data_IF_304865919470
#
_entry.id   IF_304865919470
#
_cell.length_a   1.000
_cell.length_b   1.000
_cell.length_c   1.000
_cell.angle_alpha   90.00
_cell.angle_beta   90.00
_cell.angle_gamma   90.00
#
_symmetry.space_group_name_H-M   'P 1'
#
loop_
_entity.id
_entity.type
_entity.pdbx_description
1 polymer ?
#
# COMPACT_ATOMS: atom_id res chain seq x y z
N UNK A 1 18.15 -3.36 51.60
CA UNK A 1 17.96 -2.88 50.12
C UNK A 1 19.23 -3.51 49.13
N UNK A 2 19.06 -4.91 48.07
CA UNK A 2 19.84 -5.20 47.24
C UNK A 2 19.81 -4.34 46.16
N UNK A 3 21.23 -3.85 45.31
CA UNK A 3 21.44 -3.49 44.06
C UNK A 3 21.11 -4.40 42.97
N UNK A 4 19.99 -4.33 42.34
CA UNK A 4 20.05 -5.63 41.33
C UNK A 4 21.44 -5.00 40.22
N UNK A 5 21.99 -6.45 39.86
CA UNK A 5 22.92 -6.55 39.11
C UNK A 5 22.82 -5.83 37.63
N UNK A 6 23.45 -5.08 37.11
CA UNK A 6 23.04 -4.87 35.09
C UNK A 6 23.89 -5.97 34.32
N UNK A 7 24.40 -7.15 34.93
CA UNK A 7 24.53 -8.02 34.12
C UNK A 7 24.03 -8.56 33.00
N UNK A 8 22.56 -8.92 33.71
CA UNK A 8 22.05 -10.49 32.91
C UNK A 8 21.26 -10.24 31.67
N UNK A 9 21.19 -8.57 30.90
CA UNK A 9 20.35 -8.31 30.32
C UNK A 9 20.59 -8.60 28.41
N UNK A 10 21.98 -8.90 28.53
CA UNK A 10 22.81 -9.38 26.93
C UNK A 10 23.08 -10.49 27.16
N UNK A 11 22.48 -11.37 26.30
CA UNK A 11 23.14 -12.68 25.50
C UNK A 11 22.57 -12.81 24.20
N UNK A 12 23.18 -12.85 23.38
CA UNK A 12 22.88 -12.66 21.93
C UNK A 12 22.69 -14.46 21.63
N UNK A 13 21.17 -14.91 21.82
CA UNK A 13 20.67 -16.01 21.41
C UNK A 13 20.88 -15.91 19.81
N UNK A 14 22.23 -16.47 19.36
CA UNK A 14 22.06 -16.81 17.84
C UNK A 14 22.45 -18.47 17.92
N UNK A 15 21.16 -19.31 17.69
CA UNK A 15 20.61 -20.82 17.68
C UNK A 15 20.07 -20.45 16.09
N UNK A 16 21.34 -20.97 15.34
CA UNK A 16 21.02 -21.40 13.94
C UNK A 16 20.29 -22.96 13.70
N UNK A 17 18.64 -23.09 13.56
CA UNK A 17 18.10 -24.24 13.58
C UNK A 17 18.39 -24.60 11.79
N UNK A 18 18.91 -25.44 11.50
CA UNK A 18 18.83 -26.25 10.37
C UNK A 18 17.35 -27.00 10.29
N UNK A 19 16.70 -26.33 9.39
CA UNK A 19 15.36 -26.11 9.00
C UNK A 19 16.19 -27.87 7.74
N UNK A 20 15.36 -29.10 8.13
CA UNK A 20 15.01 -30.28 6.96
C UNK A 20 14.38 -29.89 6.22
N UNK A 21 13.49 -30.23 4.96
CA UNK A 21 12.79 -29.92 3.93
C UNK A 21 12.04 -31.02 4.15
N UNK A 22 11.58 -31.36 4.54
CA UNK A 22 10.26 -32.37 4.78
C UNK A 22 9.11 -32.00 3.36
N UNK A 23 8.99 -32.56 2.27
CA UNK A 23 7.76 -31.89 1.42
C UNK A 23 6.57 -32.63 1.33
N UNK A 24 5.61 -32.31 1.56
CA UNK A 24 4.63 -32.75 1.65
C UNK A 24 3.62 -33.53 0.63
N UNK A 25 3.19 -35.16 0.82
CA UNK A 25 2.54 -35.84 -0.24
C UNK A 25 1.35 -34.79 -1.26
N UNK A 26 1.55 -34.93 -2.50
CA UNK A 26 -0.04 -34.22 -3.45
C UNK A 26 -0.55 -35.50 -3.65
N UNK A 27 -1.76 -34.89 -2.64
CA UNK A 27 -2.74 -35.75 -3.11
C UNK A 27 -3.37 -34.76 -4.57
N UNK A 28 -3.94 -35.41 -5.51
CA UNK A 28 -4.89 -35.14 -7.03
C UNK A 28 -6.50 -35.35 -6.73
N UNK A 29 -7.46 -34.56 -6.76
CA UNK A 29 -8.77 -34.74 -6.62
C UNK A 29 -9.30 -34.23 -7.87
N UNK A 30 -9.93 -34.62 -8.44
CA UNK A 30 -10.68 -34.61 -9.64
C UNK A 30 -11.87 -34.75 -9.15
N UNK A 31 -12.89 -33.75 -9.86
CA UNK A 31 -14.33 -34.09 -9.83
C UNK A 31 -15.00 -32.70 -9.86
N UNK A 32 -15.81 -32.42 -11.60
CA UNK A 32 -17.03 -32.75 -11.72
C UNK A 32 -17.92 -31.89 -11.30
N UNK A 33 -18.32 -31.12 -12.84
CA UNK A 33 -19.43 -29.84 -12.50
C UNK A 33 -21.13 -30.53 -12.35
N UNK A 34 -21.93 -29.64 -12.12
CA UNK A 34 -23.48 -29.22 -12.03
C UNK A 34 -23.93 -27.90 -11.41
N UNK A 35 -24.36 -27.29 -12.58
CA UNK A 35 -25.65 -26.93 -12.63
C UNK A 35 -27.00 -26.38 -11.73
N UNK A 36 -27.20 -25.49 -12.10
CA UNK A 36 -28.81 -25.14 -11.57
C UNK A 36 -28.93 -24.42 -10.46
N UNK A 37 -29.73 -23.10 -9.91
CA UNK A 37 -30.56 -22.10 -10.87
C UNK A 37 -30.90 -21.37 -9.45
N UNK A 38 -31.69 -20.26 -10.40
CA UNK A 38 -32.52 -19.46 -9.52
C UNK A 38 -32.27 -18.99 -7.79
N UNK A 39 -32.87 -17.61 -7.12
CA UNK A 39 -33.64 -16.51 -8.11
C UNK A 39 -33.85 -15.42 -7.40
N UNK A 40 -34.03 -14.53 -7.91
CA UNK A 40 -34.79 -12.88 -6.92
C UNK A 40 -34.88 -12.79 -5.65
N UNK A 41 -34.60 -11.63 -5.05
CA UNK A 41 -35.32 -10.56 -4.87
C UNK A 41 -34.82 -9.20 -5.00
N UNK A 42 -35.49 -8.04 -5.79
CA UNK A 42 -35.40 -6.90 -5.52
C UNK A 42 -36.44 -6.36 -4.04
N UNK A 43 -35.75 -5.46 -3.56
CA UNK A 43 -36.29 -4.49 -3.16
C UNK A 43 -36.35 -3.17 -3.26
N UNK A 44 -37.25 -2.39 -3.81
CA UNK A 44 -37.63 -0.86 -4.28
C UNK A 44 -37.89 0.01 -2.81
N UNK A 45 -36.79 0.75 -2.75
CA UNK A 45 -37.53 1.77 -2.18
C UNK A 45 -37.99 3.43 -3.04
N UNK A 46 -38.82 3.89 -2.78
CA UNK A 46 -39.04 5.34 -3.25
C UNK A 46 -38.79 6.64 -3.20
N UNK A 47 -37.85 7.05 -4.01
CA UNK A 47 -38.78 8.38 -4.17
C UNK A 47 -38.49 9.77 -3.45
N UNK A 48 -38.22 10.68 -3.15
CA UNK A 48 -37.51 11.79 -3.08
C UNK A 48 -37.21 13.37 -3.83
N UNK A 49 -38.47 14.19 -4.53
CA UNK A 49 -37.98 15.03 -5.29
C UNK A 49 -38.20 16.45 -5.28
N UNK A 50 -37.57 17.85 -5.35
CA UNK A 50 -37.99 19.02 -4.97
C UNK A 50 -36.80 19.56 -5.71
N UNK A 51 -37.06 20.98 -6.05
CA UNK A 51 -36.44 21.38 -7.48
C UNK A 51 -35.57 22.40 -7.79
N UNK A 52 -34.95 22.84 -8.95
CA UNK A 52 -35.08 23.85 -9.81
C UNK A 52 -34.41 25.08 -9.33
N UNK A 53 -33.20 25.33 -10.17
CA UNK A 53 -32.44 26.64 -10.82
C UNK A 53 -31.98 26.30 -11.97
N UNK A 54 -31.97 27.42 -12.99
CA UNK A 54 -31.74 27.76 -14.40
C UNK A 54 -30.51 27.45 -14.65
N UNK A 55 -29.83 27.64 -15.61
CA UNK A 55 -29.04 28.70 -16.53
C UNK A 55 -29.27 27.91 -17.82
N UNK A 56 -29.17 28.62 -19.04
CA UNK A 56 -29.26 29.08 -19.95
C UNK A 56 -28.05 29.21 -20.96
N UNK A 57 -28.50 28.25 -22.27
CA UNK A 57 -28.01 28.47 -23.45
C UNK A 57 -26.40 27.83 -23.66
N UNK A 58 -26.52 26.78 -24.84
CA UNK A 58 -25.87 26.98 -25.77
C UNK A 58 -26.51 26.12 -26.97
N UNK A 59 -26.99 26.37 -27.67
CA UNK A 59 -28.06 25.93 -29.04
C UNK A 59 -26.84 25.69 -29.96
N UNK A 60 -26.92 24.22 -30.28
CA UNK A 60 -25.92 23.60 -31.52
C UNK A 60 -27.07 22.88 -32.26
N UNK A 61 -27.92 23.37 -32.86
CA UNK A 61 -28.61 23.14 -34.09
C UNK A 61 -27.95 21.74 -34.76
N UNK A 62 -28.20 20.50 -34.72
CA UNK A 62 -28.13 19.24 -35.32
C UNK A 62 -29.34 18.72 -35.38
N UNK A 63 -29.99 18.48 -36.29
CA UNK A 63 -31.85 17.76 -37.50
C UNK A 63 -32.02 17.05 -36.32
N UNK A 64 -33.44 17.33 -36.24
CA UNK A 64 -34.64 16.50 -36.19
C UNK A 64 -34.58 15.50 -37.32
N UNK A 65 -34.75 14.35 -37.30
CA UNK A 65 -34.88 13.48 -38.04
C UNK A 65 -34.83 11.72 -36.97
N UNK A 66 -36.33 11.16 -36.89
CA UNK A 66 -36.78 10.36 -37.08
C UNK A 66 -36.43 9.99 -35.13
N UNK A 67 -38.11 9.87 -34.80
CA UNK A 67 -37.95 8.97 -33.44
C UNK A 67 -37.45 7.45 -33.48
N UNK A 68 -36.53 7.18 -32.89
CA UNK A 68 -36.02 6.26 -32.84
C UNK A 68 -36.94 5.43 -31.73
N UNK A 69 -38.04 4.87 -31.89
CA UNK A 69 -38.97 4.41 -30.70
C UNK A 69 -37.80 3.27 -30.19
N UNK A 70 -37.61 3.50 -29.01
CA UNK A 70 -36.79 2.90 -28.10
C UNK A 70 -37.97 1.31 -27.82
N UNK A 71 -36.48 -0.13 -28.46
CA UNK A 71 -37.41 -1.16 -29.04
C UNK A 71 -37.69 -2.24 -27.46
N UNK A 72 -39.27 -1.67 -28.11
CA UNK A 72 -39.80 -2.43 -26.41
C UNK A 72 -39.59 -3.51 -25.82
N UNK A 73 -39.36 -4.65 -27.26
CA UNK A 73 -38.68 -6.04 -26.81
C UNK A 73 -37.34 -6.65 -27.50
N UNK A 74 -36.65 -7.54 -26.25
CA UNK A 74 -35.13 -7.79 -26.43
C UNK A 74 -34.99 -8.19 -27.70
N UNK A 75 -35.85 -8.94 -28.67
CA UNK A 75 -36.18 -9.14 -29.91
C UNK A 75 -35.62 -8.37 -31.04
N UNK A 76 -36.44 -7.08 -30.91
CA UNK A 76 -36.45 -5.58 -31.64
C UNK A 76 -35.04 -5.28 -31.66
N UNK A 77 -34.85 -5.20 -30.12
CA UNK A 77 -32.82 -4.70 -29.98
C UNK A 77 -32.33 -5.41 -30.59
N UNK A 78 -32.29 -6.78 -30.79
CA UNK A 78 -31.06 -7.71 -31.23
C UNK A 78 -31.12 -7.43 -32.58
N UNK A 79 -32.33 -7.07 -33.39
CA UNK A 79 -32.67 -6.76 -34.48
C UNK A 79 -32.02 -5.77 -35.15
N UNK A 80 -32.54 -4.47 -34.68
CA UNK A 80 -32.47 -3.01 -34.59
C UNK A 80 -30.87 -2.60 -34.02
N UNK A 81 -30.63 -2.91 -33.05
CA UNK A 81 -29.87 -2.22 -32.22
C UNK A 81 -28.07 -2.80 -32.00
N UNK A 82 -28.28 -4.50 -31.70
CA UNK A 82 -27.62 -4.93 -31.54
C UNK A 82 -26.52 -5.59 -32.54
N UNK A 83 -27.33 -5.51 -33.21
CA UNK A 83 -26.03 -5.64 -34.81
C UNK A 83 -24.62 -5.16 -34.46
N UNK A 84 -24.71 -3.72 -33.62
CA UNK A 84 -23.60 -2.85 -34.43
C UNK A 84 -22.32 -3.88 -32.89
N UNK A 85 -22.76 -4.33 -31.97
CA UNK A 85 -22.14 -5.05 -31.08
C UNK A 85 -21.57 -6.80 -31.18
N UNK A 86 -22.19 -6.88 -32.42
CA UNK A 86 -21.99 -8.34 -33.16
C UNK A 86 -20.41 -8.15 -33.41
N UNK A 87 -20.02 -7.33 -33.95
CA UNK A 87 -18.31 -7.39 -34.25
C UNK A 87 -17.56 -6.55 -33.40
N UNK A 88 -16.05 -7.03 -32.83
CA UNK A 88 -15.71 -6.69 -31.89
C UNK A 88 -14.95 -5.22 -32.38
N UNK A 89 -15.48 -4.04 -31.70
CA UNK A 89 -15.02 -2.83 -32.42
C UNK A 89 -14.59 -1.86 -30.96
N UNK A 90 -13.63 -1.13 -31.42
CA UNK A 90 -12.94 -0.52 -30.25
C UNK A 90 -13.85 0.18 -29.34
N UNK A 91 -13.62 0.09 -28.22
CA UNK A 91 -14.56 1.22 -27.00
C UNK A 91 -16.03 1.23 -27.37
N UNK A 92 -16.32 0.69 -27.91
CA UNK A 92 -18.11 0.34 -28.53
C UNK A 92 -18.99 0.41 -27.43
N UNK A 93 -19.26 0.62 -26.18
CA UNK A 93 -19.89 1.14 -25.25
C UNK A 93 -21.81 1.03 -25.42
N UNK A 94 -22.08 0.68 -24.77
CA UNK A 94 -23.84 0.85 -24.84
C UNK A 94 -24.78 2.22 -24.87
N UNK A 95 -23.95 3.11 -24.27
CA UNK A 95 -23.88 4.69 -24.16
C UNK A 95 -22.72 5.36 -25.25
N UNK A 96 -22.96 6.32 -25.69
CA UNK A 96 -21.74 7.38 -26.52
C UNK A 96 -20.66 7.00 -25.98
N UNK A 97 -20.63 7.76 -24.11
CA UNK A 97 -18.98 7.99 -23.96
C UNK A 97 -19.21 7.17 -22.59
N UNK A 98 -19.78 6.06 -22.07
CA UNK A 98 -19.55 5.23 -20.50
C UNK A 98 -20.16 4.28 -21.40
N UNK A 99 -19.67 2.75 -20.28
CA UNK A 99 -20.07 1.59 -20.38
C UNK A 99 -21.24 1.78 -19.86
N UNK A 100 -21.49 2.35 -18.61
CA UNK A 100 -22.92 1.99 -17.89
C UNK A 100 -24.02 3.26 -18.29
N UNK A 101 -25.38 2.80 -19.19
CA UNK A 101 -26.30 4.42 -19.02
C UNK A 101 -26.15 4.66 -17.88
N UNK A 102 -26.26 3.79 -16.50
CA UNK A 102 -27.04 4.29 -15.64
C UNK A 102 -25.77 4.96 -14.70
N UNK A 103 -24.51 5.03 -15.08
CA UNK A 103 -23.25 5.06 -14.16
C UNK A 103 -22.68 6.20 -15.05
N UNK A 104 -22.74 7.53 -15.32
CA UNK A 104 -22.02 8.42 -16.15
C UNK A 104 -20.84 8.63 -15.39
N UNK A 105 -20.52 8.34 -14.00
CA UNK A 105 -19.45 8.80 -13.58
C UNK A 105 -18.23 7.79 -13.81
N UNK A 106 -18.79 6.69 -14.05
CA UNK A 106 -17.86 5.68 -14.37
C UNK A 106 -17.16 5.44 -15.63
N UNK A 107 -15.80 6.48 -16.12
CA UNK A 107 -15.54 6.05 -16.85
C UNK A 107 -13.90 5.80 -17.03
N UNK A 108 -13.85 4.03 -17.18
CA UNK A 108 -12.60 3.97 -17.19
C UNK A 108 -11.40 4.33 -18.14
N UNK A 109 -10.45 4.63 -17.06
CA UNK A 109 -9.56 5.27 -18.19
C UNK A 109 -8.25 4.31 -19.64
N UNK A 110 -8.06 4.43 -20.48
CA UNK A 110 -7.40 3.20 -21.16
C UNK A 110 -6.44 2.66 -20.84
N UNK A 111 -5.95 1.43 -21.40
CA UNK A 111 -5.23 0.82 -20.37
C UNK A 111 -3.75 0.81 -21.07
N UNK A 112 -2.63 0.87 -20.43
CA UNK A 112 -0.97 0.95 -21.28
C UNK A 112 -1.29 -0.09 -21.80
N UNK A 113 -0.81 0.05 -23.44
CA UNK A 113 -0.18 -0.93 -24.22
C UNK A 113 0.88 -1.64 -23.82
N UNK A 114 1.09 -3.23 -24.53
CA UNK A 114 2.08 -4.35 -23.87
C UNK A 114 3.41 -3.85 -24.41
N UNK A 115 3.68 -2.58 -25.77
CA UNK A 115 4.94 -2.32 -26.40
C UNK A 115 5.08 -1.04 -25.68
N UNK A 116 4.57 -0.44 -24.98
CA UNK A 116 4.91 0.70 -23.46
C UNK A 116 5.15 -0.15 -21.80
N UNK A 117 4.56 -1.15 -22.37
CA UNK A 117 4.76 -2.24 -20.44
C UNK A 117 6.05 -2.59 -20.89
N UNK A 118 6.78 -3.72 -22.27
CA UNK A 118 7.53 -4.12 -22.23
C UNK A 118 9.06 -2.71 -22.48
N UNK A 119 9.03 -1.76 -22.58
CA UNK A 119 9.58 -0.67 -22.70
C UNK A 119 9.94 -0.35 -21.76
N UNK A 120 9.41 0.18 -20.62
CA UNK A 120 9.47 0.47 -18.82
C UNK A 120 10.09 -0.84 -18.71
N UNK A 121 10.05 -1.96 -18.79
CA UNK A 121 10.39 -3.40 -18.44
C UNK A 121 11.95 -3.24 -18.67
N UNK A 122 12.17 -3.05 -20.14
CA UNK A 122 13.18 -2.75 -20.39
C UNK A 122 14.91 -2.03 -19.94
N UNK A 123 14.09 -0.64 -20.04
CA UNK A 123 14.90 0.55 -19.43
C UNK A 123 14.97 0.06 -17.72
N UNK A 124 14.31 -0.60 -17.16
CA UNK A 124 14.55 -0.73 -15.71
C UNK A 124 15.61 -1.97 -15.70
N UNK A 125 15.77 -2.97 -16.86
CA UNK A 125 16.23 -3.85 -16.69
C UNK A 125 17.82 -3.40 -17.08
N UNK A 126 18.05 -2.63 -17.81
CA UNK A 126 19.23 -1.94 -18.15
C UNK A 126 20.03 -1.24 -17.29
N UNK A 127 19.41 -0.21 -16.51
CA UNK A 127 19.86 0.36 -15.71
C UNK A 127 18.88 0.65 -14.09
N UNK A 128 18.28 -0.10 -12.82
CA UNK A 128 17.82 0.15 -11.96
C UNK A 128 18.17 1.02 -11.29
N UNK A 129 19.04 1.62 -11.07
CA UNK A 129 19.58 2.95 -10.22
C UNK A 129 19.26 3.89 -11.58
N UNK A 130 19.45 4.35 -12.34
CA UNK A 130 18.79 5.47 -13.22
C UNK A 130 17.62 5.12 -13.77
N UNK A 131 16.74 4.58 -13.84
CA UNK A 131 15.43 4.51 -14.37
C UNK A 131 14.57 3.72 -12.53
N UNK A 132 15.00 4.21 -11.94
CA UNK A 132 14.13 3.50 -10.83
C UNK A 132 12.67 3.35 -11.14
N UNK A 133 12.04 2.88 -10.17
CA UNK A 133 10.31 3.08 -10.41
C UNK A 133 9.93 4.49 -10.21
N UNK A 134 10.38 5.31 -9.59
CA UNK A 134 10.11 6.56 -9.44
C UNK A 134 10.14 7.52 -10.27
N UNK A 135 11.01 7.15 -11.12
CA UNK A 135 12.29 8.08 -12.39
C UNK A 135 10.99 7.46 -13.25
N UNK A 136 10.77 6.43 -13.58
CA UNK A 136 9.41 5.82 -14.57
C UNK A 136 8.32 6.28 -14.76
N UNK A 137 7.85 6.19 -13.37
CA UNK A 137 6.69 6.44 -12.82
C UNK A 137 6.46 8.52 -13.23
N UNK A 138 7.74 8.56 -13.22
CA UNK A 138 7.97 10.41 -13.45
C UNK A 138 7.74 10.28 -14.70
N UNK A 139 8.36 9.80 -15.28
CA UNK A 139 8.66 9.75 -16.62
C UNK A 139 7.57 9.52 -17.74
N UNK A 140 6.86 8.76 -17.00
CA UNK A 140 5.38 8.34 -18.59
C UNK A 140 4.21 8.57 -17.92
N UNK A 141 3.99 9.71 -16.41
CA UNK A 141 2.97 10.11 -15.64
C UNK A 141 1.92 9.14 -14.99
N UNK A 142 2.61 7.73 -14.87
CA UNK A 142 2.13 6.47 -13.58
C UNK A 142 2.08 6.76 -12.44
N UNK A 143 0.89 5.79 -11.21
CA UNK A 143 1.30 5.94 -10.39
C UNK A 143 2.34 4.79 -9.87
N UNK A 144 3.33 5.08 -8.64
CA UNK A 144 4.46 4.68 -8.58
C UNK A 144 3.91 2.72 -8.80
N UNK A 145 2.83 2.49 -7.78
CA UNK A 145 2.91 0.91 -7.81
C UNK A 145 2.16 0.36 -9.02
N UNK A 146 1.56 1.38 -9.90
CA UNK A 146 1.20 0.90 -11.20
C UNK A 146 2.38 0.56 -12.29
N UNK A 147 3.69 1.54 -12.04
CA UNK A 147 4.53 0.64 -12.42
C UNK A 147 5.40 -0.42 -11.70
N UNK A 148 5.84 -0.47 -10.32
CA UNK A 148 6.01 -1.93 -9.99
C UNK A 148 5.16 -2.95 -10.09
N UNK A 149 3.84 -2.86 -10.37
CA UNK A 149 2.73 -3.75 -10.94
C UNK A 149 3.10 -4.27 -12.05
N UNK A 150 3.64 -3.23 -12.80
CA UNK A 150 4.04 -3.85 -14.59
C UNK A 150 4.96 -4.57 -14.48
N UNK A 151 6.61 -3.86 -13.65
CA UNK A 151 7.18 -4.53 -13.55
C UNK A 151 7.65 -6.12 -13.00
N UNK A 152 6.55 -6.20 -12.09
CA UNK A 152 6.47 -7.53 -11.79
C UNK A 152 5.85 -8.35 -12.56
N UNK A 153 4.49 -7.55 -13.17
CA UNK A 153 3.81 -8.74 -13.92
C UNK A 153 4.66 -9.27 -15.57
N UNK A 154 5.82 -8.38 -16.18
CA UNK A 154 6.57 -8.49 -16.94
C UNK A 154 7.27 -9.43 -16.52
N UNK A 155 8.03 -9.47 -15.81
CA UNK A 155 8.98 -10.16 -14.81
C UNK A 155 8.59 -11.81 -14.88
N UNK A 156 7.26 -12.08 -14.28
CA UNK A 156 6.54 -13.19 -14.17
C UNK A 156 6.60 -14.17 -15.92
N UNK A 157 5.54 -12.50 -16.40
CA UNK A 157 5.15 -13.63 -17.94
C UNK A 157 7.14 -14.24 -18.58
N UNK A 158 8.46 -13.64 -18.68
CA UNK A 158 9.66 -13.53 -19.03
C UNK A 158 9.67 -15.23 -18.15
N UNK A 159 9.36 -15.74 -17.01
CA UNK A 159 9.44 -16.79 -16.23
C UNK A 159 8.07 -17.48 -16.56
N UNK A 160 7.15 -17.46 -17.18
CA UNK A 160 6.25 -18.49 -17.66
C UNK A 160 6.76 -18.65 -19.50
N UNK A 161 7.08 -17.66 -19.86
CA UNK A 161 7.87 -17.86 -21.23
C UNK A 161 8.45 -18.91 -21.48
N UNK A 162 9.05 -19.67 -20.37
CA UNK A 162 9.80 -20.78 -20.59
C UNK A 162 9.53 -22.21 -20.23
N UNK A 163 8.22 -22.01 -19.61
CA UNK A 163 7.29 -23.05 -19.46
C UNK A 163 6.04 -23.35 -20.08
N UNK A 164 5.13 -22.26 -20.62
CA UNK A 164 4.03 -22.13 -21.01
C UNK A 164 3.79 -21.92 -21.96
N UNK A 165 2.96 -21.41 -23.25
CA UNK A 165 3.02 -21.07 -24.20
C UNK A 165 1.94 -19.73 -23.82
N UNK A 166 2.58 -18.39 -24.19
CA UNK A 166 1.31 -17.18 -23.77
C UNK A 166 0.69 -16.69 -24.91
N UNK A 167 -0.61 -16.36 -24.56
CA UNK A 167 -1.69 -15.71 -25.54
C UNK A 167 -1.73 -14.89 -25.93
N UNK A 168 -0.32 -14.46 -26.49
CA UNK A 168 -0.30 -12.84 -27.52
C UNK A 168 -1.50 -12.74 -28.51
N UNK A 169 -2.39 -13.74 -29.48
CA UNK A 169 -3.58 -13.27 -30.09
C UNK A 169 -4.58 -12.61 -29.16
N UNK A 170 -4.79 -13.04 -28.07
CA UNK A 170 -5.72 -12.59 -26.73
C UNK A 170 -5.59 -10.89 -26.59
N UNK A 171 -4.41 -11.33 -26.31
CA UNK A 171 -3.88 -9.86 -26.04
C UNK A 171 -3.92 -8.59 -26.83
N UNK A 172 -3.71 -8.96 -28.14
CA UNK A 172 -3.53 -8.31 -29.30
C UNK A 172 -4.89 -7.68 -29.78
N UNK A 173 -5.76 -8.53 -29.49
CA UNK A 173 -7.58 -8.91 -29.57
C UNK A 173 -8.17 -7.62 -28.40
N UNK A 174 -7.46 -7.92 -26.96
CA UNK A 174 -7.73 -7.00 -26.07
C UNK A 174 -7.45 -5.80 -25.85
N UNK A 175 -6.59 -5.46 -26.22
CA UNK A 175 -5.97 -3.66 -26.51
C UNK A 175 -6.43 -2.88 -27.70
N UNK A 176 -6.74 -3.94 -28.47
CA UNK A 176 -7.45 -3.05 -29.59
C UNK A 176 -8.88 -2.89 -29.04
N UNK A 177 -9.75 -3.70 -28.29
CA UNK A 177 -11.19 -3.33 -28.04
C UNK A 177 -10.90 -2.14 -26.98
N UNK A 178 -10.00 -2.34 -26.14
CA UNK A 178 -9.80 -1.07 -24.96
C UNK A 178 -9.16 0.04 -25.17
N UNK A 179 -8.89 0.05 -25.97
CA UNK A 179 -8.22 1.33 -26.61
C UNK A 179 -6.78 1.53 -26.36
N UNK A 180 -6.23 0.60 -25.80
CA UNK A 180 -4.62 0.79 -24.92
C UNK A 180 -3.67 2.10 -26.15
N UNK A 181 -3.63 2.99 -25.00
CA UNK A 181 -2.79 3.82 -25.07
C UNK A 181 -1.24 3.96 -24.53
N UNK A 182 -0.74 4.90 -25.71
CA UNK A 182 1.08 4.54 -24.91
C UNK A 182 1.13 6.22 -24.69
N UNK A 183 1.09 6.20 -23.50
CA UNK A 183 1.16 7.56 -22.60
C UNK A 183 2.90 7.91 -22.68
N UNK A 184 2.64 9.77 -23.53
CA UNK A 184 3.64 10.15 -24.16
C UNK A 184 4.70 10.75 -22.51
N UNK A 185 5.87 10.40 -22.92
CA UNK A 185 6.56 10.90 -21.78
C UNK A 185 6.13 12.51 -21.78
N UNK A 186 5.98 12.93 -20.75
CA UNK A 186 5.69 14.50 -20.20
C UNK A 186 6.55 15.70 -19.75
N UNK A 187 6.54 16.28 -20.17
CA UNK A 187 7.31 17.62 -19.42
C UNK A 187 7.15 18.56 -18.30
N UNK A 188 5.66 18.13 -18.43
CA UNK A 188 4.88 19.27 -17.01
C UNK A 188 4.53 18.50 -16.12
N UNK A 189 4.56 19.76 -15.32
CA UNK A 189 4.27 19.00 -13.80
C UNK A 189 2.36 19.06 -13.44
N UNK A 190 1.75 20.02 -14.17
CA UNK A 190 0.15 19.94 -14.29
C UNK A 190 -0.44 19.15 -14.78
N UNK A 191 -0.36 18.36 -15.22
CA UNK A 191 -1.00 16.75 -15.99
C UNK A 191 -0.89 15.86 -14.76
N UNK A 192 -0.24 15.74 -13.68
CA UNK A 192 -0.01 14.90 -13.23
C UNK A 192 -1.07 14.91 -11.88
N UNK A 193 -2.02 16.08 -11.60
CA UNK A 193 -2.74 16.05 -10.27
C UNK A 193 -3.84 14.44 -9.71
N UNK A 194 -4.07 14.00 -10.77
CA UNK A 194 -4.94 12.64 -10.52
C UNK A 194 -4.14 11.47 -9.80
N UNK A 195 -2.40 11.42 -10.60
CA UNK A 195 -1.68 10.58 -10.41
C UNK A 195 -1.31 11.00 -9.06
N UNK A 196 -0.71 12.38 -8.59
CA UNK A 196 0.10 12.59 -7.38
C UNK A 196 -0.99 12.45 -6.32
N UNK A 197 -2.24 12.28 -6.28
CA UNK A 197 -3.38 12.46 -5.79
C UNK A 197 -3.83 10.91 -5.58
N UNK A 198 -3.91 10.07 -6.05
CA UNK A 198 -3.77 8.36 -6.40
C UNK A 198 -2.96 8.15 -5.31
N UNK A 199 -1.24 8.66 -5.46
CA UNK A 199 0.05 8.20 -5.02
C UNK A 199 0.09 8.53 -3.41
N UNK A 200 -0.88 9.83 -3.04
CA UNK A 200 -0.82 10.50 -1.74
C UNK A 200 -1.98 9.70 -1.02
N UNK A 201 -3.28 9.36 -1.68
CA UNK A 201 -4.61 8.59 -0.92
C UNK A 201 -3.98 7.39 -0.50
N UNK A 202 -3.16 6.90 -1.57
CA UNK A 202 -2.46 5.26 -0.95
C UNK A 202 -1.24 5.45 0.43
N UNK A 203 -0.85 6.57 0.09
CA UNK A 203 0.53 6.90 1.69
C UNK A 203 -0.66 7.36 2.83
N UNK A 204 -1.72 7.53 2.75
CA UNK A 204 -2.59 7.92 3.39
C UNK A 204 -3.36 7.48 3.82
N UNK A 205 -3.67 6.05 3.23
CA UNK A 205 -4.60 5.08 3.68
C UNK A 205 -4.14 3.84 4.69
N UNK A 206 -2.34 3.93 4.25
CA UNK A 206 -1.85 2.75 5.26
C UNK A 206 -2.46 1.38 4.47
N UNK A 207 -3.10 1.41 3.16
CA UNK A 207 -3.99 0.35 2.58
C UNK A 207 -3.29 -1.19 2.61
N UNK A 208 -2.15 -1.13 2.78
CA UNK A 208 -1.45 -2.69 3.04
C UNK A 208 -2.15 -3.43 4.64
N UNK A 209 -2.59 -3.33 5.22
CA UNK A 209 -3.83 -3.52 6.36
C UNK A 209 -4.74 -4.37 6.04
N UNK A 210 -5.67 -3.21 4.87
CA UNK A 210 -6.86 -3.57 4.56
C UNK A 210 -6.60 -5.10 3.43
N UNK A 211 -5.32 -4.53 2.45
CA UNK A 211 -5.45 -5.95 1.64
C UNK A 211 -5.13 -6.93 2.24
N UNK A 212 -4.17 -6.88 3.11
CA UNK A 212 -4.14 -8.38 4.01
C UNK A 212 -5.62 -8.67 4.86
N UNK A 213 -6.60 -7.94 4.83
CA UNK A 213 -7.79 -8.52 5.59
C UNK A 213 -8.59 -8.88 4.28
N UNK A 214 -8.18 -8.34 3.25
CA UNK A 214 -9.59 -8.84 2.02
C UNK A 214 -8.55 -10.18 1.06
N UNK A 215 -7.05 -10.02 1.19
CA UNK A 215 -6.99 -11.61 0.98
C UNK A 215 -6.68 -12.40 1.80
N UNK A 216 -7.37 -12.67 2.98
CA UNK A 216 -7.74 -13.73 4.19
C UNK A 216 -9.02 -13.77 3.68
N UNK A 217 -9.91 -13.21 3.17
CA UNK A 217 -11.53 -13.51 2.81
C UNK A 217 -11.16 -14.32 1.59
N UNK A 218 -10.07 -14.35 0.64
CA UNK A 218 -10.37 -14.89 -0.98
C UNK A 218 -10.08 -15.95 -1.70
N UNK A 219 -8.74 -16.29 -0.33
CA UNK A 219 -8.18 -17.22 -0.69
C UNK A 219 -7.63 -18.71 0.36
N UNK A 220 -9.01 -18.36 1.22
CA UNK A 220 -9.43 -20.09 2.33
C UNK A 220 -10.31 -20.50 1.54
N UNK A 221 -10.16 -21.80 1.13
CA UNK A 221 -11.92 -22.90 0.98
C UNK A 221 -12.41 -22.81 2.13
N UNK A 222 -13.33 -21.89 2.36
CA UNK A 222 -14.35 -21.94 3.44
C UNK A 222 -15.29 -24.03 3.25
N UNK A 223 -14.58 -24.58 4.39
CA UNK A 223 -15.55 -25.59 4.24
C UNK A 223 -16.76 -25.73 4.57
N UNK A 224 -17.88 -26.04 3.63
CA UNK A 224 -18.94 -25.91 3.49
C UNK A 224 -19.88 -26.36 4.93
N UNK A 225 -19.46 -26.78 6.02
CA UNK A 225 -19.46 -27.21 7.10
C UNK A 225 -19.99 -26.73 8.37
N UNK A 226 -19.82 -25.10 7.93
CA UNK A 226 -19.91 -24.05 9.01
C UNK A 226 -18.84 -24.12 9.87
N UNK A 227 -17.95 -24.31 10.09
CA UNK A 227 -17.00 -24.36 11.11
C UNK A 227 -15.99 -23.17 10.49
N UNK A 228 -15.61 -22.49 11.72
CA UNK A 228 -14.62 -21.13 11.32
C UNK A 228 -13.20 -21.69 10.82
N UNK A 229 -12.57 -21.41 10.06
CA UNK A 229 -11.40 -21.60 9.47
C UNK A 229 -10.26 -21.35 10.61
N UNK A 230 -9.09 -22.07 10.44
CA UNK A 230 -8.31 -22.87 11.32
C UNK A 230 -6.92 -21.64 11.71
N UNK A 231 -7.09 -20.54 10.68
CA UNK A 231 -5.47 -20.08 10.34
C UNK A 231 -6.09 -18.37 11.32
N UNK A 232 -6.95 -17.92 12.00
CA UNK A 232 -6.82 -16.97 13.21
C UNK A 232 -5.91 -16.81 13.92
N UNK A 233 -6.38 -17.79 14.79
CA UNK A 233 -5.57 -17.47 15.82
C UNK A 233 -3.74 -17.83 15.26
N UNK A 234 -3.43 -18.34 14.63
CA UNK A 234 -2.08 -17.65 14.22
C UNK A 234 -1.64 -16.31 13.99
N UNK A 235 -2.88 -15.68 13.27
CA UNK A 235 -2.41 -14.54 12.86
C UNK A 235 -2.53 -13.13 14.11
N UNK A 236 -3.48 -13.59 14.07
CA UNK A 236 -3.95 -12.63 15.53
C UNK A 236 -2.89 -13.06 17.07
N UNK A 237 -2.20 -13.87 16.99
CA UNK A 237 -1.06 -14.34 17.96
C UNK A 237 0.00 -13.46 17.15
N UNK A 238 0.33 -13.50 16.19
CA UNK A 238 1.05 -12.44 15.04
C UNK A 238 0.79 -11.39 15.37
N UNK A 239 -0.14 -10.94 15.03
CA UNK A 239 -0.62 -9.24 15.66
C UNK A 239 -0.38 -9.05 17.07
N UNK A 240 -0.81 -9.56 17.92
CA UNK A 240 -0.62 -9.45 19.42
C UNK A 240 0.75 -9.76 19.76
N UNK A 241 1.66 -10.88 19.26
CA UNK A 241 3.45 -10.83 19.57
C UNK A 241 3.63 -9.03 19.09
N UNK A 242 3.22 -8.69 17.68
CA UNK A 242 3.60 -7.11 16.95
C UNK A 242 3.49 -6.48 18.28
N UNK A 243 2.23 -6.19 18.46
CA UNK A 243 1.77 -5.08 19.36
C UNK A 243 2.51 -5.53 20.75
N UNK A 244 3.13 -6.22 21.07
CA UNK A 244 3.59 -6.50 22.25
C UNK A 244 5.40 -5.94 21.91
N UNK A 245 5.64 -6.54 20.92
CA UNK A 245 7.02 -5.98 20.65
C UNK A 245 7.41 -4.29 20.40
N UNK A 246 6.12 -3.91 19.36
CA UNK A 246 5.89 -2.07 19.25
C UNK A 246 5.71 -1.50 21.25
N UNK A 247 5.26 -2.30 21.82
CA UNK A 247 4.72 -1.62 23.23
C UNK A 247 6.33 -1.96 23.88
N UNK A 248 6.74 -2.97 24.12
CA UNK A 248 8.08 -3.45 24.51
C UNK A 248 9.55 -2.32 23.75
N UNK A 249 9.08 -2.23 22.55
CA UNK A 249 10.12 -1.14 21.86
C UNK A 249 10.05 0.10 22.32
N UNK A 250 8.33 1.06 22.59
CA UNK A 250 8.43 2.28 23.29
C UNK A 250 8.88 2.11 24.66
N UNK A 251 8.80 1.17 25.53
CA UNK A 251 9.03 1.18 26.75
C UNK A 251 10.79 1.10 27.18
N UNK A 252 11.75 0.29 26.17
CA UNK A 252 12.87 0.19 25.72
C UNK A 252 13.16 1.99 25.59
N UNK A 253 12.57 2.71 24.88
CA UNK A 253 13.16 3.92 24.81
C UNK A 253 12.80 4.91 25.58
N UNK A 254 11.84 4.96 26.30
CA UNK A 254 11.23 5.29 27.55
C UNK A 254 12.06 5.22 28.76
N UNK A 255 13.28 4.10 29.03
CA UNK A 255 14.39 4.22 29.96
C UNK A 255 15.06 5.00 30.16
N UNK A 256 15.14 5.30 31.47
CA UNK A 256 15.66 6.76 31.83
C UNK A 256 17.60 7.05 31.35
N UNK A 257 17.54 5.90 31.45
CA UNK A 257 19.56 5.39 30.85
C UNK A 257 19.54 5.90 29.57
N UNK A 258 18.77 5.59 28.46
CA UNK A 258 18.66 5.92 27.16
C UNK A 258 17.90 7.58 26.81
N UNK A 259 17.07 8.33 27.42
CA UNK A 259 16.99 9.55 28.09
C UNK A 259 16.15 9.60 29.07
N UNK A 260 17.79 10.71 29.54
CA UNK A 260 17.29 11.06 31.00
C UNK A 260 16.14 11.82 30.86
N UNK A 261 15.10 11.82 31.88
CA UNK A 261 13.86 12.44 32.19
C UNK A 261 14.35 13.75 32.43
N UNK A 262 14.25 14.95 32.00
CA UNK A 262 13.82 15.68 32.19
C UNK A 262 12.96 16.53 33.36
N UNK A 263 13.32 16.45 34.60
CA UNK A 263 12.32 16.75 36.12
C UNK A 263 11.50 17.70 35.59
N UNK A 264 10.21 17.87 35.75
CA UNK A 264 9.26 19.06 35.94
C UNK A 264 10.00 20.08 37.18
N UNK A 265 10.06 21.20 36.76
CA UNK A 265 10.15 22.29 37.47
C UNK A 265 9.12 23.36 37.51
N UNK A 266 8.92 24.22 38.35
CA UNK A 266 7.73 25.36 38.68
C UNK A 266 7.89 26.21 37.70
N UNK A 267 9.16 26.57 36.91
CA UNK A 267 9.41 27.20 35.64
C UNK A 267 8.49 26.03 34.14
N UNK A 268 8.98 25.11 34.54
CA UNK A 268 9.15 24.28 33.36
C UNK A 268 8.58 22.91 33.38
N UNK A 269 7.15 22.68 32.67
CA UNK A 269 6.21 21.91 32.66
C UNK A 269 6.19 21.48 31.55
N UNK A 270 5.77 19.34 31.29
CA UNK A 270 6.14 19.16 30.12
C UNK A 270 4.97 19.40 29.53
N UNK A 271 5.14 19.88 27.65
CA UNK A 271 3.48 19.87 27.50
C UNK A 271 2.81 17.82 27.49
N UNK A 272 1.65 18.29 27.45
CA UNK A 272 0.78 16.96 27.10
C UNK A 272 1.05 16.34 25.65
N UNK A 273 1.75 14.76 25.23
CA UNK A 273 1.96 14.22 23.89
C UNK A 273 0.91 14.53 22.92
N UNK A 274 -0.30 14.96 22.98
CA UNK A 274 -0.90 16.18 22.07
C UNK A 274 -1.45 17.41 22.48
N UNK A 275 -1.12 18.21 21.97
CA UNK A 275 -1.56 19.73 22.03
C UNK A 275 -2.24 19.99 20.80
N UNK A 276 -3.53 20.58 20.93
CA UNK A 276 -4.19 20.84 20.07
C UNK A 276 -4.09 22.21 20.43
N UNK A 277 -3.40 23.31 19.01
CA UNK A 277 -4.14 24.56 19.14
C UNK A 277 -5.37 24.80 17.84
N UNK A 278 -6.57 25.16 18.74
CA UNK A 278 -7.84 25.84 17.98
C UNK A 278 -7.56 27.06 18.21
N UNK A 279 -7.72 28.30 16.74
CA UNK A 279 -7.74 29.55 16.99
C UNK A 279 -8.99 30.13 16.21
N UNK A 280 -10.31 30.82 16.32
CA UNK A 280 -11.65 30.92 15.25
C UNK A 280 -11.02 31.10 13.92
N UNK A 281 -9.54 32.16 13.86
CA UNK A 281 -9.65 32.93 12.39
C UNK A 281 -7.86 31.74 11.80
N UNK A 282 -7.94 30.76 12.38
CA UNK A 282 -6.94 29.79 11.89
C UNK A 282 -7.42 28.46 11.47
N UNK A 283 -7.20 27.36 10.85
CA UNK A 283 -6.82 25.76 10.81
C UNK A 283 -6.32 25.43 12.30
N UNK A 284 -7.62 24.47 12.74
CA UNK A 284 -6.32 23.72 14.07
C UNK A 284 -5.55 22.92 13.78
N UNK A 285 -4.32 23.54 14.70
CA UNK A 285 -2.76 22.76 14.75
C UNK A 285 -3.15 21.90 15.69
N UNK A 286 -2.51 20.30 15.01
CA UNK A 286 -2.42 19.15 16.19
C UNK A 286 -1.00 19.04 16.35
N UNK A 287 -0.54 19.65 16.90
CA UNK A 287 0.98 19.05 17.56
C UNK A 287 1.15 17.88 18.44
N UNK A 288 1.98 16.89 17.76
CA UNK A 288 2.50 15.36 18.37
C UNK A 288 3.62 15.09 18.45
N UNK A 289 4.09 14.99 19.72
CA UNK A 289 5.60 14.99 20.16
C UNK A 289 5.62 13.45 19.99
N UNK A 290 6.68 13.95 19.23
CA UNK A 290 7.04 12.42 18.56
C UNK A 290 8.30 11.98 19.13
N UNK A 291 8.63 12.62 19.91
CA UNK A 291 9.74 12.24 21.35
C UNK A 291 10.89 11.74 20.67
N UNK A 292 10.95 10.04 21.36
CA UNK A 292 12.10 8.93 21.04
C UNK A 292 11.48 8.34 20.03
N UNK A 293 10.64 8.64 19.10
CA UNK A 293 10.38 8.05 17.80
C UNK A 293 11.61 7.73 16.60
N UNK A 294 12.47 8.74 16.80
CA UNK A 294 13.44 8.58 15.69
C UNK A 294 14.82 8.79 16.49
N UNK A 295 15.05 8.21 17.66
CA UNK A 295 16.21 7.70 18.80
C UNK A 295 16.51 6.41 18.02
N UNK A 296 17.96 6.20 17.50
CA UNK A 296 18.43 5.07 17.27
C UNK A 296 18.90 4.34 18.47
N UNK A 297 18.40 3.67 18.78
CA UNK A 297 18.72 2.83 20.66
C UNK A 297 19.65 2.12 20.48
N UNK A 298 20.03 1.48 19.03
CA UNK A 298 21.69 1.18 19.13
C UNK A 298 22.40 2.01 19.30
N UNK A 299 22.71 3.40 17.95
CA UNK A 299 23.13 4.00 18.51
C UNK A 299 23.77 5.08 19.97
N UNK A 300 22.51 4.67 20.57
CA UNK A 300 23.03 5.32 21.87
C UNK A 300 23.11 4.80 23.10
N UNK A 301 23.30 3.12 23.05
CA UNK A 301 23.57 2.01 23.69
C UNK A 301 25.00 2.61 23.45
N UNK A 302 25.34 2.14 22.15
CA UNK A 302 27.01 2.20 21.63
C UNK A 302 27.43 3.45 22.37
N UNK A 303 27.03 4.66 22.54
CA UNK A 303 27.16 5.69 23.24
C UNK A 303 27.62 5.75 24.42
N UNK A 304 26.54 5.10 25.37
CA UNK A 304 26.65 5.14 26.66
C UNK A 304 27.55 4.04 26.82
N UNK A 305 28.16 3.02 26.02
CA UNK A 305 28.95 1.95 26.49
C UNK A 305 30.64 2.42 26.03
N UNK A 306 30.38 3.69 25.17
CA UNK A 306 32.03 4.37 24.64
C UNK A 306 32.06 5.29 25.85
N UNK A 307 30.96 6.05 26.54
CA UNK A 307 31.21 6.98 27.74
C UNK A 307 31.66 6.31 28.66
N UNK A 308 30.95 5.00 29.22
CA UNK A 308 31.20 4.53 30.67
C UNK A 308 32.60 4.21 30.42
N UNK A 309 33.20 3.01 29.15
CA UNK A 309 34.45 2.93 28.61
C UNK A 309 35.86 4.56 28.84
N UNK A 310 35.24 5.08 28.57
CA UNK A 310 35.88 6.77 28.72
C UNK A 310 36.04 7.19 30.03
N UNK A 311 34.85 7.07 30.67
CA UNK A 311 35.07 7.40 32.02
C UNK A 311 35.82 6.52 33.08
N UNK A 312 35.88 5.67 32.70
CA UNK A 312 36.62 4.53 33.57
C UNK A 312 38.15 4.64 33.06
N UNK A 313 38.41 4.74 32.31
CA UNK A 313 40.18 5.07 31.57
C UNK A 313 40.65 6.29 32.59
N UNK A 314 39.89 7.52 32.81
CA UNK A 314 40.15 8.20 33.24
C UNK A 314 39.96 8.43 34.40
N UNK A 315 39.21 7.59 35.43
CA UNK A 315 39.58 7.51 36.51
C UNK A 315 40.91 6.15 36.80
N UNK A 316 41.32 5.96 35.88
CA UNK A 316 42.37 4.36 36.28
C UNK A 316 43.76 5.60 36.17
N UNK A 317 43.89 6.35 35.02
CA UNK A 317 44.70 7.40 34.89
C UNK A 317 44.68 8.67 36.09
N UNK A 318 43.56 9.02 36.52
CA UNK A 318 43.75 9.99 37.81
C UNK A 318 44.40 9.03 39.01
N UNK A 319 43.62 7.95 39.46
CA UNK A 319 44.25 7.38 40.42
C UNK A 319 45.77 7.13 40.39
N UNK A 320 45.94 6.64 38.74
CA UNK A 320 48.09 6.19 38.87
C UNK A 320 48.47 7.77 38.85
N UNK A 321 47.90 9.67 38.48
CA UNK A 321 48.53 10.26 38.92
C UNK A 321 48.81 10.72 40.21
N UNK A 322 47.58 10.44 41.15
CA UNK A 322 47.97 10.44 42.66
C UNK A 322 48.62 9.48 43.26
N UNK A 323 48.91 8.35 42.43
CA UNK A 323 50.19 7.58 43.54
C UNK A 323 51.54 8.00 42.41
N UNK A 324 51.73 8.49 41.46
CA UNK A 324 53.01 9.25 41.81
C UNK A 324 52.95 10.39 42.17
N UNK A 325 52.24 11.17 42.79
CA UNK A 325 51.95 12.05 43.42
C UNK A 325 52.34 11.88 44.97
N UNK A 326 51.83 10.87 45.15
CA UNK A 326 52.13 10.58 47.18
C UNK A 326 53.08 9.83 47.03
N UNK A 327 54.38 9.18 45.79
CA UNK A 327 55.51 9.21 45.83
C UNK A 327 56.63 9.71 45.89
N UNK A 328 55.93 10.60 45.15
CA UNK A 328 57.32 12.54 44.35
C UNK A 328 57.47 12.93 46.97
N UNK A 329 55.99 12.78 47.08
CA UNK A 329 56.06 13.48 48.55
C UNK A 329 56.41 12.76 49.95
N UNK A 330 56.81 11.41 49.41
CA UNK A 330 57.35 10.43 50.01
C UNK A 330 58.82 10.18 50.29
N UNK A 331 59.57 11.26 49.46
CA UNK A 331 60.85 10.60 49.35
C UNK A 331 61.79 12.30 49.73
#
# INVERSE_FOLDING_TARGET
>A
MFPLSLANILRPAARVARITRQRPPRFISSTSCRTADASLSATSVEADSLPQEADEVVESRLEEGEGVTEPETYKEFLERVAFKYREASPTNWLAPSTPFPMNPSFRPPPPISDAQREVMYSMYMSDPEMYSVRALAQKYNLSIKRVDAILRLKGLERAYTKNKRLQTGFLKGMEKLLGATTHKSVVSSEDRRDVHEADLLEQDENRDALRQRYQRAYWESIPEGGVEPVLPGSLEHARHKAQRYAEKADKFKSIPELLKPVKDTPFMKRPQKVVVCARDTRPTLKFIDVGAKFLDVNQRVNQIVAASRRSAQRRRTARGRLHRRSKIASS
#
